data_IF_039858508258
#
_entry.id   IF_039858508258
#
_cell.length_a   1.000
_cell.length_b   1.000
_cell.length_c   1.000
_cell.angle_alpha   90.00
_cell.angle_beta   90.00
_cell.angle_gamma   90.00
#
_symmetry.space_group_name_H-M   'P 1'
#
loop_
_entity.id
_entity.type
_entity.pdbx_description
1 polymer ?
#
# COMPACT_ATOMS: atom_id res chain seq x y z
N UNK A 1 -24.32 3.22 21.02
CA UNK A 1 -24.57 1.98 21.48
C UNK A 1 -23.32 0.88 21.92
N UNK A 2 -22.47 0.38 22.87
CA UNK A 2 -21.46 -0.38 23.11
C UNK A 2 -21.77 -1.47 22.95
N UNK A 3 -21.90 -1.93 21.35
CA UNK A 3 -21.49 -3.62 21.35
C UNK A 3 -20.23 -3.71 21.78
N UNK A 4 -19.52 -4.26 23.31
CA UNK A 4 -19.16 -5.53 24.18
C UNK A 4 -19.24 -6.69 23.18
N UNK A 5 -18.27 -6.81 22.02
CA UNK A 5 -18.44 -8.82 22.17
C UNK A 5 -18.62 -9.84 22.97
N UNK A 6 -19.49 -10.39 23.36
CA UNK A 6 -19.13 -11.48 24.39
C UNK A 6 -18.00 -12.64 24.00
N UNK A 7 -17.60 -12.02 22.70
CA UNK A 7 -16.47 -13.20 22.08
C UNK A 7 -15.17 -12.40 22.54
N UNK A 8 -14.26 -13.51 22.80
CA UNK A 8 -12.71 -12.94 23.10
C UNK A 8 -11.96 -12.75 22.41
N UNK A 9 -11.42 -11.55 22.29
CA UNK A 9 -10.43 -11.05 21.02
C UNK A 9 -9.33 -12.11 21.26
N UNK A 10 -9.09 -11.63 19.60
CA UNK A 10 -8.00 -13.38 19.72
C UNK A 10 -6.57 -12.22 19.91
N UNK A 11 -6.72 -11.22 19.84
CA UNK A 11 -5.57 -10.12 20.04
C UNK A 11 -5.90 -8.93 20.22
N UNK A 12 -5.45 -8.42 21.55
CA UNK A 12 -5.53 -7.02 21.75
C UNK A 12 -3.80 -6.35 22.05
N UNK A 13 -3.88 -5.47 21.44
CA UNK A 13 -2.27 -4.52 21.64
C UNK A 13 -2.63 -3.24 21.60
N UNK A 14 -1.64 -2.34 21.81
CA UNK A 14 -1.37 -1.17 21.93
C UNK A 14 -0.49 -0.58 20.82
N UNK A 15 -0.41 -0.16 20.24
CA UNK A 15 0.35 0.43 19.23
C UNK A 15 0.21 1.97 19.27
N UNK A 16 1.76 2.66 18.83
CA UNK A 16 1.65 4.20 18.46
C UNK A 16 2.19 4.06 17.24
N UNK A 17 2.00 4.55 16.02
CA UNK A 17 2.52 4.88 15.01
C UNK A 17 3.13 5.85 14.50
N UNK A 18 4.11 5.59 14.40
CA UNK A 18 5.25 6.77 13.66
C UNK A 18 4.73 6.89 12.18
N UNK A 19 4.78 8.93 11.75
CA UNK A 19 4.67 9.00 10.68
C UNK A 19 5.61 7.84 9.32
N UNK A 20 6.54 7.34 9.64
CA UNK A 20 7.51 6.02 8.85
C UNK A 20 6.93 4.74 8.96
N UNK A 21 6.17 4.68 9.72
CA UNK A 21 5.82 3.29 9.91
C UNK A 21 4.22 3.49 9.19
N UNK A 22 3.37 4.34 9.48
CA UNK A 22 2.14 4.68 8.42
C UNK A 22 2.48 4.75 6.71
N UNK A 23 3.90 5.48 6.60
CA UNK A 23 4.04 5.35 5.23
C UNK A 23 4.35 4.56 4.61
N UNK A 24 5.07 3.75 5.03
CA UNK A 24 5.37 2.12 4.95
C UNK A 24 4.39 1.08 4.63
N UNK A 25 3.52 1.26 5.61
CA UNK A 25 2.28 0.19 5.53
C UNK A 25 1.61 0.45 4.66
N UNK A 26 1.14 1.79 4.43
CA UNK A 26 0.34 2.09 3.02
C UNK A 26 1.53 1.97 1.73
N UNK A 27 2.56 2.07 1.44
CA UNK A 27 2.98 2.29 0.27
C UNK A 27 2.93 0.76 0.34
N UNK A 28 3.49 0.03 0.74
CA UNK A 28 3.19 -1.85 0.53
C UNK A 28 2.02 -2.03 0.65
N UNK A 29 0.93 -2.10 0.95
CA UNK A 29 -0.40 -2.20 0.55
C UNK A 29 -0.74 -1.71 -0.70
N UNK A 30 -0.33 -0.65 -1.28
CA UNK A 30 -0.59 0.11 -2.33
C UNK A 30 0.14 -0.26 -3.78
N UNK A 31 0.87 -1.04 -3.36
CA UNK A 31 1.92 -2.13 -4.38
C UNK A 31 1.55 -3.16 -4.18
N UNK A 32 0.96 -3.95 -3.74
CA UNK A 32 0.37 -5.09 -3.50
C UNK A 32 -0.75 -4.74 -4.32
N UNK A 33 -1.95 -4.16 -4.08
CA UNK A 33 -3.50 -4.32 -4.52
C UNK A 33 -3.77 -3.57 -5.94
N UNK A 34 -2.09 -2.59 -6.71
CA UNK A 34 -2.48 -2.55 -7.35
C UNK A 34 -1.26 -2.71 -8.61
N UNK A 35 -1.00 -2.92 -9.30
CA UNK A 35 0.18 -3.60 -10.52
C UNK A 35 0.52 -2.22 -10.48
N UNK A 36 -0.38 -1.29 -10.96
CA UNK A 36 0.17 0.42 -11.39
C UNK A 36 0.69 1.16 -10.40
N UNK A 37 0.51 0.50 -9.53
CA UNK A 37 1.04 1.67 -8.51
C UNK A 37 2.47 1.17 -7.88
N UNK A 38 3.10 -0.14 -8.68
CA UNK A 38 4.49 -0.41 -8.93
C UNK A 38 5.07 0.72 -9.69
N UNK A 39 6.40 1.35 -9.20
CA UNK A 39 6.72 2.22 -10.63
C UNK A 39 7.56 1.71 -11.89
N UNK A 40 8.45 0.45 -11.42
CA UNK A 40 8.49 -0.54 -12.39
C UNK A 40 7.77 -0.98 -13.60
N UNK A 41 5.97 -1.59 -13.07
CA UNK A 41 5.33 -1.72 -14.55
C UNK A 41 4.52 -0.61 -14.98
N UNK A 42 5.18 0.83 -14.10
CA UNK A 42 4.40 2.21 -14.92
C UNK A 42 5.92 2.33 -15.78
N UNK A 43 6.87 1.78 -15.63
CA UNK A 43 8.39 2.03 -16.42
C UNK A 43 8.21 0.84 -17.71
N UNK A 44 7.35 0.16 -17.16
CA UNK A 44 7.50 -1.05 -18.50
C UNK A 44 6.87 -1.30 -19.53
N UNK A 45 5.34 -0.65 -19.17
CA UNK A 45 4.71 0.25 -20.26
C UNK A 45 5.29 1.18 -21.26
N UNK A 46 5.75 2.45 -20.54
CA UNK A 46 6.04 3.65 -20.89
C UNK A 46 7.63 2.92 -21.75
N UNK A 47 8.35 2.04 -21.59
CA UNK A 47 9.56 1.57 -22.44
C UNK A 47 8.61 0.71 -23.52
N UNK A 48 7.79 0.03 -23.77
CA UNK A 48 6.80 -0.92 -24.47
C UNK A 48 6.12 0.36 -25.51
N UNK A 49 5.91 1.86 -24.99
CA UNK A 49 5.35 2.82 -25.70
C UNK A 49 6.53 3.22 -26.54
N UNK A 50 7.98 3.62 -25.83
CA UNK A 50 8.80 4.06 -26.73
C UNK A 50 9.17 2.66 -27.90
N UNK A 51 8.96 1.62 -27.71
CA UNK A 51 9.12 0.59 -28.31
C UNK A 51 8.59 0.78 -29.99
N UNK A 52 7.18 0.55 -29.31
CA UNK A 52 6.21 0.70 -30.73
C UNK A 52 6.29 2.10 -31.30
N UNK A 53 6.88 3.14 -30.79
CA UNK A 53 7.07 4.30 -31.06
C UNK A 53 7.97 4.37 -32.04
N UNK A 54 9.29 3.77 -31.96
CA UNK A 54 10.46 3.06 -32.52
C UNK A 54 10.36 2.01 -33.92
N UNK A 55 8.86 1.48 -34.04
CA UNK A 55 8.69 0.53 -34.65
C UNK A 55 8.12 1.41 -36.10
N UNK A 56 7.13 2.37 -35.99
CA UNK A 56 6.74 3.21 -36.76
C UNK A 56 8.05 4.79 -37.66
N UNK A 57 8.91 4.24 -36.91
CA UNK A 57 9.95 5.46 -37.18
C UNK A 57 10.26 4.98 -38.88
N UNK A 58 10.26 3.60 -39.53
CA UNK A 58 11.10 3.31 -40.73
C UNK A 58 9.63 3.71 -41.93
N UNK A 59 8.53 3.47 -41.33
CA UNK A 59 7.11 3.87 -41.85
C UNK A 59 7.41 5.55 -41.88
N UNK A 60 7.69 6.29 -41.58
CA UNK A 60 7.51 7.77 -41.19
C UNK A 60 8.31 8.48 -41.99
N UNK A 61 9.79 7.41 -42.15
CA UNK A 61 10.34 7.99 -43.34
C UNK A 61 10.38 7.85 -44.31
N UNK A 62 9.88 6.59 -44.71
CA UNK A 62 8.99 6.27 -45.76
C UNK A 62 8.06 7.02 -46.49
N UNK A 63 7.07 7.65 -46.20
CA UNK A 63 5.87 7.98 -46.53
C UNK A 63 5.96 9.90 -45.99
N UNK A 64 6.58 10.32 -45.07
CA UNK A 64 6.83 11.54 -44.61
C UNK A 64 7.98 12.23 -45.14
N UNK A 65 9.26 11.22 -45.40
CA UNK A 65 10.85 11.95 -45.34
C UNK A 65 11.03 12.72 -43.97
N UNK A 66 10.39 12.24 -43.08
CA UNK A 66 10.73 13.08 -41.33
C UNK A 66 10.51 12.19 -40.42
N UNK A 67 11.52 12.05 -39.23
CA UNK A 67 11.80 11.09 -38.05
C UNK A 67 11.22 12.01 -37.04
N UNK A 68 10.78 12.73 -37.14
CA UNK A 68 10.76 13.92 -36.26
C UNK A 68 9.30 13.53 -35.40
N UNK A 69 8.47 12.67 -35.42
CA UNK A 69 7.64 12.60 -35.01
C UNK A 69 7.26 11.05 -34.10
N UNK A 70 8.22 10.03 -34.37
CA UNK A 70 8.51 9.00 -34.19
C UNK A 70 9.55 9.27 -32.71
N UNK A 71 10.35 9.93 -32.97
CA UNK A 71 11.57 10.86 -31.82
C UNK A 71 10.89 11.31 -30.97
N UNK A 72 9.80 12.28 -30.87
CA UNK A 72 9.37 13.06 -30.22
C UNK A 72 8.57 11.63 -28.79
N UNK A 73 7.92 11.32 -29.67
CA UNK A 73 7.59 10.00 -28.94
C UNK A 73 8.27 9.48 -28.19
N UNK A 74 9.10 8.70 -28.41
CA UNK A 74 10.54 8.10 -28.13
C UNK A 74 10.77 8.87 -26.89
N UNK A 75 11.40 10.25 -26.89
CA UNK A 75 11.81 10.82 -25.87
C UNK A 75 10.64 11.03 -25.20
N UNK A 76 9.26 11.18 -25.39
CA UNK A 76 8.32 11.53 -24.02
C UNK A 76 8.19 10.27 -23.50
N UNK A 77 7.65 9.04 -23.97
CA UNK A 77 7.81 7.50 -23.46
C UNK A 77 9.39 7.71 -22.14
N UNK A 78 10.46 7.74 -23.02
CA UNK A 78 11.37 7.68 -22.20
C UNK A 78 11.65 8.71 -20.65
N UNK A 79 10.98 9.87 -20.84
CA UNK A 79 11.29 10.96 -19.84
C UNK A 79 10.21 10.69 -18.79
N UNK A 80 8.95 9.78 -19.10
CA UNK A 80 7.59 9.52 -18.46
C UNK A 80 8.49 8.40 -17.63
N UNK A 81 9.20 7.63 -18.29
CA UNK A 81 9.83 6.29 -17.16
C UNK A 81 10.54 6.41 -16.52
N UNK A 82 11.42 7.58 -16.68
CA UNK A 82 12.67 8.04 -16.01
C UNK A 82 11.76 8.46 -14.96
N UNK A 83 10.82 9.48 -15.56
CA UNK A 83 10.03 10.20 -13.82
C UNK A 83 9.13 9.51 -13.20
N UNK A 84 8.81 8.66 -13.80
CA UNK A 84 7.96 7.73 -12.68
C UNK A 84 9.01 6.53 -11.76
N UNK A 85 9.66 6.35 -12.36
CA UNK A 85 10.94 5.37 -11.44
C UNK A 85 11.24 6.21 -10.17
N UNK A 86 12.33 7.52 -10.93
CA UNK A 86 12.20 8.41 -9.69
C UNK A 86 11.46 9.41 -8.59
N UNK A 87 10.50 10.54 -9.18
CA UNK A 87 10.21 11.17 -8.91
C UNK A 87 8.73 10.86 -8.10
N UNK A 88 8.01 9.62 -8.72
CA UNK A 88 6.93 9.28 -8.43
C UNK A 88 6.57 8.51 -6.89
N UNK A 89 7.68 7.31 -6.72
CA UNK A 89 7.93 6.97 -5.63
C UNK A 89 8.42 8.05 -3.99
N UNK A 90 8.73 9.05 -4.61
CA UNK A 90 8.80 9.59 -3.34
C UNK A 90 7.52 10.66 -3.18
N UNK A 91 7.24 11.30 -3.93
CA UNK A 91 5.99 12.07 -3.69
C UNK A 91 4.71 11.12 -3.20
N UNK A 92 5.06 10.20 -3.40
CA UNK A 92 3.34 9.18 -2.43
C UNK A 92 3.94 9.15 -1.48
N UNK A 93 5.20 8.89 -1.24
CA UNK A 93 6.05 8.97 0.08
C UNK A 93 5.49 10.36 1.16
N UNK A 94 5.66 11.22 0.46
CA UNK A 94 5.74 12.34 1.02
C UNK A 94 4.00 13.14 1.36
N UNK A 95 3.49 12.79 -0.01
CA UNK A 95 1.81 12.60 0.40
C UNK A 95 1.63 12.25 1.45
N UNK A 96 1.83 10.92 1.85
CA UNK A 96 1.56 9.55 3.40
C UNK A 96 2.02 10.45 4.58
N UNK A 97 3.53 11.22 4.49
CA UNK A 97 3.48 11.57 5.32
C UNK A 97 2.59 13.29 5.74
N UNK A 98 2.27 13.70 4.63
CA UNK A 98 1.55 14.96 4.77
C UNK A 98 0.08 14.24 5.03
N UNK A 99 -0.60 13.37 4.76
CA UNK A 99 -1.86 12.56 5.55
C UNK A 99 -1.70 12.19 6.93
N UNK A 100 -0.77 11.59 6.99
CA UNK A 100 -0.07 11.59 8.85
C UNK A 100 -0.09 12.83 9.48
N UNK A 101 0.46 13.75 9.10
CA UNK A 101 1.05 15.01 9.60
C UNK A 101 -0.45 15.74 9.75
N UNK A 102 -1.19 15.88 8.78
CA UNK A 102 -2.82 16.21 8.80
C UNK A 102 -3.75 15.62 9.61
N UNK A 103 -3.62 14.52 10.44
CA UNK A 103 -4.43 13.54 11.09
C UNK A 103 -4.03 13.55 12.31
N UNK A 104 -4.19 14.23 13.35
CA UNK A 104 -3.75 13.83 15.16
C UNK A 104 -4.17 12.90 15.51
N UNK A 105 -5.11 12.09 14.81
CA UNK A 105 -5.74 11.20 15.45
C UNK A 105 -4.70 9.39 15.49
N UNK A 106 -3.94 9.51 14.17
CA UNK A 106 -3.40 8.52 13.48
C UNK A 106 -1.84 8.39 14.26
N UNK A 107 -1.51 9.26 15.18
CA UNK A 107 -0.30 8.89 16.15
C UNK A 107 -0.59 9.06 17.07
N UNK A 108 -1.71 9.15 17.58
CA UNK A 108 -1.79 8.45 18.72
C UNK A 108 -1.66 7.17 19.52
N UNK A 109 -1.24 6.75 20.66
CA UNK A 109 -1.75 5.62 21.14
C UNK A 109 -3.03 4.86 20.62
N UNK A 110 -3.03 3.70 20.06
CA UNK A 110 -4.12 3.31 19.90
C UNK A 110 -4.21 1.69 20.56
N UNK A 111 -5.48 1.08 21.32
CA UNK A 111 -5.42 0.12 21.56
C UNK A 111 -6.32 -0.22 20.58
N UNK A 112 -6.02 -1.95 20.24
CA UNK A 112 -6.48 -2.07 19.13
C UNK A 112 -6.92 -3.77 19.46
N UNK A 113 -8.18 -4.12 19.48
CA UNK A 113 -8.41 -5.56 19.31
C UNK A 113 -9.22 -6.25 18.52
N UNK A 114 -8.32 -7.25 17.85
CA UNK A 114 -8.78 -8.36 16.88
C UNK A 114 -9.81 -9.04 16.89
N UNK A 115 -11.00 -9.43 16.29
CA UNK A 115 -11.97 -10.25 16.48
C UNK A 115 -11.89 -10.69 15.39
N UNK A 116 -12.63 -11.97 15.28
CA UNK A 116 -13.26 -12.81 14.13
C UNK A 116 -13.47 -12.37 13.30
N UNK A 117 -14.77 -11.39 13.69
CA UNK A 117 -15.47 -10.95 12.01
C UNK A 117 -15.28 -9.27 12.19
N UNK A 118 -14.11 -8.58 13.32
CA UNK A 118 -14.51 -7.28 12.93
C UNK A 118 -13.25 -6.82 14.10
N UNK A 119 -12.41 -5.78 13.76
CA UNK A 119 -11.41 -5.01 14.86
C UNK A 119 -12.67 -3.66 15.52
N UNK A 120 -11.51 -3.39 16.49
CA UNK A 120 -12.17 -2.30 17.17
C UNK A 120 -10.47 -1.60 17.76
N UNK A 121 -10.73 -0.19 17.32
CA UNK A 121 -9.65 0.57 17.72
C UNK A 121 -10.33 1.51 18.43
N UNK A 122 -9.48 1.46 19.24
CA UNK A 122 -9.15 2.81 20.61
C UNK A 122 -8.26 4.30 21.03
N UNK A 123 -8.80 5.16 20.86
CA UNK A 123 -8.07 5.84 21.29
C UNK A 123 -8.31 6.77 22.31
N UNK A 124 -7.56 7.94 22.81
CA UNK A 124 -8.05 8.72 24.15
C UNK A 124 -9.42 9.18 23.67
N UNK A 125 -9.51 9.58 22.42
CA UNK A 125 -10.82 10.74 21.73
C UNK A 125 -11.81 9.96 21.11
N UNK A 126 -11.34 8.75 20.58
CA UNK A 126 -12.68 8.13 19.65
C UNK A 126 -12.20 6.60 19.84
N UNK A 127 -13.52 5.44 19.92
CA UNK A 127 -13.77 4.24 19.68
C UNK A 127 -14.66 3.93 18.80
N UNK A 128 -13.81 3.42 17.42
CA UNK A 128 -14.86 3.07 16.77
C UNK A 128 -14.21 1.35 16.14
N UNK A 129 -15.09 0.56 15.68
CA UNK A 129 -15.33 -0.61 15.25
C UNK A 129 -15.62 -0.56 13.66
N UNK A 130 -14.82 -1.84 12.71
CA UNK A 130 -14.71 -2.08 11.37
C UNK A 130 -14.94 -3.14 10.93
N UNK A 131 -16.06 -4.03 9.95
CA UNK A 131 -16.00 -5.13 9.88
C UNK A 131 -15.13 -5.73 8.76
N UNK A 132 -14.84 -7.06 8.71
CA UNK A 132 -13.54 -7.10 8.22
C UNK A 132 -13.85 -7.58 6.60
N UNK A 133 -15.34 -7.60 6.56
CA UNK A 133 -16.29 -7.30 4.44
C UNK A 133 -16.19 -5.83 4.15
N UNK A 134 -16.24 -5.00 4.77
CA UNK A 134 -15.60 -3.93 4.07
C UNK A 134 -14.02 -3.79 3.68
N UNK A 135 -13.53 -4.82 3.67
CA UNK A 135 -11.84 -5.03 3.45
C UNK A 135 -11.64 -6.33 2.23
N UNK A 136 -11.37 -5.38 1.12
CA UNK A 136 -11.27 -6.20 0.02
C UNK A 136 -9.54 -7.14 0.19
N UNK A 137 -8.89 -6.94 0.63
CA UNK A 137 -7.35 -7.44 0.52
C UNK A 137 -6.67 -7.51 2.08
N UNK A 138 -5.95 -8.64 2.64
CA UNK A 138 -4.90 -8.17 3.48
C UNK A 138 -3.47 -8.82 3.11
N UNK A 139 -2.85 -8.08 3.37
CA UNK A 139 -1.42 -8.48 3.30
C UNK A 139 -0.28 -8.20 4.50
N UNK A 140 0.06 -9.38 4.54
CA UNK A 140 1.01 -9.16 5.84
C UNK A 140 2.68 -9.55 4.82
N UNK A 141 3.39 -8.74 5.85
CA UNK A 141 5.20 -8.14 5.19
C UNK A 141 5.65 -8.84 6.48
N UNK A 142 6.98 -9.23 7.11
CA UNK A 142 7.76 -9.09 7.86
C UNK A 142 7.42 -8.33 8.98
N UNK A 143 7.41 -6.90 8.84
CA UNK A 143 6.86 -5.87 9.85
C UNK A 143 5.87 -5.22 10.03
N UNK A 144 4.54 -5.91 8.66
CA UNK A 144 3.28 -5.32 9.18
C UNK A 144 2.31 -6.10 8.78
N UNK A 145 0.92 -5.89 9.47
CA UNK A 145 -0.19 -6.60 8.51
C UNK A 145 -1.14 -5.41 8.37
N UNK A 146 -1.42 -5.52 7.06
CA UNK A 146 -2.03 -4.27 6.60
C UNK A 146 -3.43 -4.82 5.74
N UNK A 147 -4.36 -4.14 5.84
CA UNK A 147 -5.68 -5.02 4.93
C UNK A 147 -6.25 -3.01 4.18
N UNK A 148 -6.92 -3.14 3.19
CA UNK A 148 -7.76 -2.21 2.01
C UNK A 148 -8.70 -2.68 2.24
N UNK A 149 -9.58 -1.23 2.61
CA UNK A 149 -10.69 -0.88 2.08
C UNK A 149 -11.49 -0.33 1.38
N UNK A 150 -12.85 -0.34 1.10
CA UNK A 150 -13.64 0.39 0.19
C UNK A 150 -13.56 1.98 0.99
N UNK A 151 -13.66 3.02 -0.44
CA UNK A 151 -13.66 4.08 0.32
C UNK A 151 -11.83 4.66 1.07
N UNK A 152 -10.71 4.52 1.01
CA UNK A 152 -9.77 4.45 1.90
C UNK A 152 -9.51 4.39 2.79
N UNK A 153 -10.57 3.07 3.67
CA UNK A 153 -10.35 2.99 4.56
C UNK A 153 -9.37 1.72 4.32
N UNK A 154 -8.25 2.03 6.02
CA UNK A 154 -7.01 1.25 5.68
C UNK A 154 -6.82 0.68 7.35
N UNK A 155 -6.48 -0.60 7.77
CA UNK A 155 -5.70 -1.26 8.73
C UNK A 155 -4.44 -1.56 8.62
N UNK A 156 -3.69 -1.23 9.90
CA UNK A 156 -2.04 -1.29 9.99
C UNK A 156 -1.92 -1.68 11.02
N UNK A 157 -1.40 -2.74 11.49
CA UNK A 157 -0.64 -3.22 12.60
C UNK A 157 0.95 -3.24 12.20
N UNK A 158 2.01 -2.79 13.10
CA UNK A 158 3.10 -2.79 13.46
C UNK A 158 3.51 -4.19 13.97
N UNK A 159 4.40 -5.04 13.70
CA UNK A 159 4.47 -6.16 13.89
C UNK A 159 6.06 -6.11 15.33
N UNK A 160 6.54 -5.14 14.79
CA UNK A 160 7.77 -4.70 15.54
C UNK A 160 7.60 -5.05 17.35
N UNK A 161 6.51 -4.48 17.69
CA UNK A 161 6.48 -4.44 19.38
C UNK A 161 5.21 -5.99 19.66
N UNK A 162 5.48 -6.90 18.89
CA UNK A 162 4.48 -7.71 19.12
C UNK A 162 5.68 -9.31 19.11
N UNK A 163 5.18 -10.07 20.26
CA UNK A 163 6.21 -11.44 20.54
C UNK A 163 6.01 -11.89 19.44
N UNK A 164 6.72 -13.15 19.51
CA UNK A 164 6.30 -14.40 18.34
C UNK A 164 5.19 -14.80 18.32
N UNK A 165 4.62 -15.03 19.85
CA UNK A 165 2.96 -15.97 20.26
C UNK A 165 2.18 -15.53 19.10
N UNK A 166 2.20 -13.81 19.98
CA UNK A 166 1.26 -12.72 19.09
C UNK A 166 1.25 -12.72 17.56
N UNK A 167 2.51 -12.56 17.13
CA UNK A 167 2.64 -12.63 15.47
C UNK A 167 1.92 -13.50 14.58
N UNK A 168 2.56 -15.37 15.28
CA UNK A 168 1.80 -16.24 15.22
C UNK A 168 -0.05 -16.32 14.84
N UNK A 169 -0.56 -16.00 15.81
CA UNK A 169 -1.78 -15.85 16.21
C UNK A 169 -2.72 -14.53 14.95
N UNK A 170 -2.02 -13.64 15.13
CA UNK A 170 -2.33 -12.13 14.48
C UNK A 170 -2.72 -13.09 12.77
N UNK A 171 -1.07 -13.97 12.55
CA UNK A 171 -0.94 -13.88 11.15
C UNK A 171 -2.34 -15.01 10.77
N UNK A 172 -2.36 -15.91 11.52
CA UNK A 172 -3.52 -17.12 11.94
C UNK A 172 -4.83 -16.53 11.56
N UNK A 173 -4.90 -15.43 12.72
CA UNK A 173 -6.38 -14.75 12.24
C UNK A 173 -6.52 -14.31 11.10
N UNK A 174 -5.40 -13.71 10.71
CA UNK A 174 -5.58 -12.65 9.36
C UNK A 174 -6.07 -13.76 8.39
N UNK A 175 -5.28 -14.76 8.38
CA UNK A 175 -5.70 -15.77 7.26
C UNK A 175 -6.57 -16.44 7.24
N UNK A 176 -7.34 -16.80 8.09
CA UNK A 176 -9.02 -17.19 9.12
C UNK A 176 -9.78 -16.30 7.87
N UNK A 177 -9.24 -14.87 8.27
CA UNK A 177 -10.46 -13.77 8.12
C UNK A 177 -10.44 -13.51 6.51
N UNK A 178 -9.47 -13.54 6.23
CA UNK A 178 -9.22 -13.57 4.78
C UNK A 178 -9.47 -14.35 3.73
N UNK A 179 -8.50 -15.40 3.97
CA UNK A 179 -8.47 -16.64 3.24
C UNK A 179 -7.95 -15.98 1.64
N UNK A 180 -8.41 -16.75 0.85
CA UNK A 180 -8.11 -16.23 -0.60
C UNK A 180 -7.60 -14.97 -0.68
N UNK A 181 -7.78 -14.03 -0.16
CA UNK A 181 -7.56 -12.12 -0.21
C UNK A 181 -6.39 -11.53 0.89
N UNK A 182 -5.98 -12.81 1.50
CA UNK A 182 -4.69 -12.86 2.09
C UNK A 182 -3.78 -12.72 1.53
N UNK A 183 -2.57 -12.27 1.44
CA UNK A 183 -1.27 -12.50 1.09
C UNK A 183 -0.39 -12.16 1.62
N UNK A 184 0.63 -13.18 1.64
CA UNK A 184 1.87 -13.16 2.85
C UNK A 184 3.13 -12.20 1.97
N UNK A 185 3.67 -11.59 1.79
CA UNK A 185 4.73 -11.19 1.12
C UNK A 185 6.40 -11.40 2.24
N UNK A 186 7.23 -11.37 2.08
CA UNK A 186 9.07 -11.26 2.92
C UNK A 186 9.71 -9.86 2.30
N UNK A 187 8.78 -9.18 1.81
CA UNK A 187 9.42 -7.59 1.56
C UNK A 187 9.36 -7.13 2.79
N UNK A 188 10.84 -6.54 3.18
CA UNK A 188 10.60 -5.55 4.18
C UNK A 188 10.43 -4.21 3.78
N UNK A 189 8.73 -3.61 4.17
CA UNK A 189 8.23 -2.61 3.94
C UNK A 189 9.13 -0.95 4.36
N UNK A 190 10.04 -0.60 3.67
CA UNK A 190 10.53 0.28 4.04
C UNK A 190 10.76 1.62 3.43
N UNK A 191 11.44 2.77 3.67
CA UNK A 191 11.22 4.42 2.35
C UNK A 191 12.21 3.81 1.47
N UNK A 192 11.67 4.21 0.06
CA UNK A 192 11.72 3.90 -1.05
C UNK A 192 13.89 4.61 -1.58
N UNK A 193 13.97 3.63 -1.44
CA UNK A 193 15.97 4.65 -2.07
C UNK A 193 15.34 4.91 -3.00
N UNK A 194 15.90 6.66 -3.49
CA UNK A 194 15.88 7.38 -4.19
C UNK A 194 17.54 7.13 -4.66
#
# INVERSE_FOLDING_TARGET
MLFLPNEDAVLTLKQQLSAQDYAAGCQVLEQANSPTAKPSVRAAACAAGAALSASTAPLSLREYGTMWIPLLFMALFAAIAVWALLFEPQKKWEEKLREFAGTPLLGLETEIAVYRDFFLMKNQYEQWQEYWTEFSSCLETDRFVAAAGTGGRRFLICKDSLSETERAALSQAMQNTFAFSYRRSRTKGGKPHG
#
